data_IF_588129526807
#
_entry.id   IF_588129526807
#
_cell.length_a   1.000
_cell.length_b   1.000
_cell.length_c   1.000
_cell.angle_alpha   90.00
_cell.angle_beta   90.00
_cell.angle_gamma   90.00
#
_symmetry.space_group_name_H-M   'P 1'
#
loop_
_entity.id
_entity.type
_entity.pdbx_description
1 polymer ?
#
# COMPACT_ATOMS: atom_id res chain seq x y z
N UNK A 1 43.75 -20.85 -14.96
CA UNK A 1 42.84 -19.49 -14.70
C UNK A 1 41.86 -20.09 -13.96
N UNK A 2 41.43 -19.59 -12.89
CA UNK A 2 40.53 -20.65 -11.86
C UNK A 2 39.05 -19.16 -12.26
N UNK A 3 38.12 -19.30 -13.04
CA UNK A 3 36.83 -18.97 -12.89
C UNK A 3 36.12 -18.82 -11.46
N UNK A 4 36.13 -17.47 -10.74
CA UNK A 4 35.54 -18.18 -9.67
C UNK A 4 33.77 -17.54 -10.44
N UNK A 5 32.95 -18.73 -10.00
CA UNK A 5 31.91 -19.00 -10.48
C UNK A 5 31.11 -17.57 -9.69
N UNK A 6 30.94 -16.35 -10.09
CA UNK A 6 30.49 -15.17 -9.01
C UNK A 6 28.97 -15.31 -9.15
N UNK A 7 28.38 -16.60 -9.65
CA UNK A 7 26.89 -16.69 -9.57
C UNK A 7 26.65 -17.68 -8.50
N UNK A 8 27.61 -18.53 -7.44
CA UNK A 8 27.37 -19.35 -6.64
C UNK A 8 27.50 -18.62 -5.24
N UNK A 9 28.28 -17.83 -4.74
CA UNK A 9 29.04 -16.77 -3.37
C UNK A 9 27.86 -15.88 -3.00
N UNK A 10 27.22 -15.20 -3.19
CA UNK A 10 26.28 -14.42 -3.04
C UNK A 10 25.26 -14.83 -2.31
N UNK A 11 25.32 -15.84 -0.71
CA UNK A 11 24.55 -16.08 -0.46
C UNK A 11 23.92 -14.91 0.28
N UNK A 12 22.70 -14.34 0.31
CA UNK A 12 21.95 -13.45 0.60
C UNK A 12 22.06 -13.60 2.23
N UNK A 13 22.13 -12.91 3.04
CA UNK A 13 22.53 -12.94 4.88
C UNK A 13 21.22 -13.88 5.21
N UNK A 14 20.67 -14.58 6.18
CA UNK A 14 19.94 -14.84 6.80
C UNK A 14 18.46 -13.86 6.95
N UNK A 15 19.12 -12.57 6.85
CA UNK A 15 18.34 -11.34 7.02
C UNK A 15 17.54 -10.71 6.13
N UNK A 16 17.97 -10.52 5.36
CA UNK A 16 17.81 -10.05 3.78
C UNK A 16 17.15 -11.44 3.36
N UNK A 17 16.80 -12.37 3.33
CA UNK A 17 16.22 -13.64 3.01
C UNK A 17 14.96 -13.59 3.81
N UNK A 18 14.84 -13.32 4.88
CA UNK A 18 13.72 -12.90 5.94
C UNK A 18 12.68 -11.94 5.23
N UNK A 19 14.00 -10.90 4.51
CA UNK A 19 13.23 -9.42 4.50
C UNK A 19 12.02 -9.89 3.19
N UNK A 20 12.92 -10.50 2.34
CA UNK A 20 12.56 -10.66 0.74
C UNK A 20 11.37 -11.70 0.69
N UNK A 21 11.16 -12.69 1.62
CA UNK A 21 10.22 -13.41 1.97
C UNK A 21 8.84 -12.74 2.65
N UNK A 22 9.46 -11.78 3.89
CA UNK A 22 8.30 -11.14 3.72
C UNK A 22 7.86 -10.24 2.78
N UNK A 23 8.53 -9.48 2.48
CA UNK A 23 8.10 -9.05 1.25
C UNK A 23 7.65 -9.38 -0.07
N UNK A 24 8.01 -10.48 -0.50
CA UNK A 24 7.14 -11.48 -1.52
C UNK A 24 5.90 -12.08 -0.79
N UNK A 25 5.75 -12.68 0.21
CA UNK A 25 4.35 -13.33 0.49
C UNK A 25 3.69 -12.06 1.08
N UNK A 26 3.90 -11.05 1.59
CA UNK A 26 3.18 -9.77 1.54
C UNK A 26 2.57 -8.96 0.19
N UNK A 27 3.40 -9.01 -0.73
CA UNK A 27 3.17 -8.66 -1.79
C UNK A 27 2.27 -9.28 -2.76
N UNK A 28 2.01 -10.94 -2.72
CA UNK A 28 1.49 -12.07 -3.57
C UNK A 28 0.00 -12.11 -2.62
N UNK A 29 0.50 -11.74 -1.00
CA UNK A 29 -1.32 -11.73 -0.50
C UNK A 29 -2.26 -10.21 -0.68
N UNK A 30 -1.45 -9.49 -1.27
CA UNK A 30 -2.05 -8.36 -1.66
C UNK A 30 -2.81 -8.39 -3.15
N UNK A 31 -1.66 -8.61 -4.07
CA UNK A 31 -2.16 -9.28 -5.33
C UNK A 31 -3.67 -9.97 -5.24
N UNK A 32 -3.42 -11.29 -4.62
CA UNK A 32 -4.30 -12.18 -4.67
C UNK A 32 -5.48 -11.08 -4.29
N UNK A 33 -5.37 -10.84 -3.32
CA UNK A 33 -6.12 -9.82 -2.28
C UNK A 33 -6.97 -8.98 -3.73
N UNK A 34 -6.31 -8.39 -4.63
CA UNK A 34 -6.42 -7.44 -5.35
C UNK A 34 -7.49 -8.45 -6.71
N UNK A 35 -7.26 -9.59 -7.09
CA UNK A 35 -7.81 -10.29 -8.04
C UNK A 35 -9.27 -10.74 -7.28
N UNK A 36 -8.87 -11.35 -6.20
CA UNK A 36 -10.04 -12.00 -5.64
C UNK A 36 -11.23 -10.59 -5.71
N UNK A 37 -11.15 -9.91 -4.81
CA UNK A 37 -12.19 -8.48 -4.62
C UNK A 37 -12.38 -7.78 -6.05
N UNK A 38 -11.42 -7.58 -7.28
CA UNK A 38 -11.61 -6.91 -8.57
C UNK A 38 -12.84 -8.14 -9.36
N UNK A 39 -12.61 -9.59 -8.86
CA UNK A 39 -13.91 -10.63 -9.67
C UNK A 39 -14.82 -10.21 -9.00
N UNK A 40 -14.87 -10.18 -7.43
CA UNK A 40 -16.11 -9.87 -6.57
C UNK A 40 -16.77 -8.33 -7.60
N UNK A 41 -16.12 -7.41 -7.83
CA UNK A 41 -16.77 -6.47 -8.33
C UNK A 41 -17.52 -6.43 -10.12
N UNK A 42 -16.64 -7.61 -10.70
CA UNK A 42 -16.66 -7.72 -12.14
C UNK A 42 -17.61 -8.67 -12.41
N UNK A 43 -17.79 -9.75 -11.63
CA UNK A 43 -18.98 -10.62 -11.23
C UNK A 43 -20.56 -9.76 -10.82
N UNK A 44 -20.23 -8.75 -10.31
CA UNK A 44 -21.31 -7.89 -9.63
C UNK A 44 -22.01 -8.67 -8.39
N UNK A 45 -20.84 -9.39 -7.56
CA UNK A 45 -21.16 -9.88 -6.23
C UNK A 45 -21.63 -8.84 -5.24
N UNK A 46 -20.95 -7.55 -5.42
CA UNK A 46 -20.99 -6.51 -4.56
C UNK A 46 -21.49 -5.53 -5.61
N UNK A 47 -22.31 -4.73 -4.97
CA UNK A 47 -22.89 -3.32 -5.20
C UNK A 47 -21.60 -2.43 -5.62
N UNK A 48 -21.38 -1.66 -6.26
CA UNK A 48 -20.03 -0.32 -6.31
C UNK A 48 -20.98 0.55 -5.50
N UNK A 49 -20.08 1.55 -5.39
CA UNK A 49 -20.23 2.80 -4.35
C UNK A 49 -20.77 4.01 -5.22
N UNK A 50 -20.12 3.97 -6.65
CA UNK A 50 -20.19 4.28 -7.88
C UNK A 50 -20.87 3.89 -8.81
N UNK A 51 -21.47 4.33 -9.43
CA UNK A 51 -22.10 3.16 -10.78
C UNK A 51 -21.00 3.03 -11.80
N UNK A 52 -21.26 1.97 -12.29
CA UNK A 52 -20.29 1.68 -13.80
C UNK A 52 -20.70 2.88 -15.35
N UNK A 53 -21.52 3.21 -14.79
CA UNK A 53 -22.69 4.26 -15.49
C UNK A 53 -21.98 5.42 -15.40
N UNK A 54 -21.80 6.01 -14.29
CA UNK A 54 -21.67 7.68 -14.12
C UNK A 54 -19.88 7.60 -13.70
N UNK A 55 -19.13 6.70 -13.25
CA UNK A 55 -17.80 6.76 -13.91
C UNK A 55 -17.13 7.61 -14.63
N UNK A 56 -17.30 7.87 -15.82
CA UNK A 56 -16.88 8.26 -17.23
C UNK A 56 -17.28 9.92 -16.67
N UNK A 57 -18.31 9.88 -16.54
CA UNK A 57 -18.58 11.23 -16.03
C UNK A 57 -18.11 11.98 -14.73
N UNK A 58 -17.60 10.93 -13.77
CA UNK A 58 -16.65 11.45 -12.64
C UNK A 58 -15.37 11.17 -12.50
N UNK A 59 -14.45 10.48 -13.45
CA UNK A 59 -13.07 10.86 -13.66
C UNK A 59 -12.26 11.81 -14.19
N UNK A 60 -13.18 12.82 -14.30
CA UNK A 60 -12.80 13.85 -15.63
C UNK A 60 -12.34 14.87 -14.41
N UNK A 61 -13.51 14.85 -13.81
CA UNK A 61 -13.07 15.59 -12.07
C UNK A 61 -12.05 15.40 -10.98
N UNK A 62 -11.76 16.33 -10.25
CA UNK A 62 -10.38 15.98 -8.83
C UNK A 62 -10.95 15.13 -8.36
N UNK A 63 -9.98 14.65 -7.71
CA UNK A 63 -10.43 13.36 -6.38
C UNK A 63 -11.07 13.84 -5.30
N UNK A 64 -11.18 14.95 -5.16
CA UNK A 64 -11.75 16.01 -4.27
C UNK A 64 -13.30 15.78 -4.86
N UNK A 65 -13.63 16.33 -6.05
CA UNK A 65 -15.47 16.13 -6.30
C UNK A 65 -15.62 14.29 -6.65
N UNK A 66 -14.60 13.68 -7.33
CA UNK A 66 -15.32 12.22 -7.10
C UNK A 66 -15.65 11.76 -5.72
N UNK A 67 -15.14 12.00 -4.23
CA UNK A 67 -15.03 11.65 -3.45
C UNK A 67 -16.46 12.33 -3.08
N UNK A 68 -16.80 13.51 -3.02
CA UNK A 68 -17.50 14.39 -2.79
C UNK A 68 -19.06 13.81 -3.43
N UNK A 69 -19.17 13.36 -4.48
CA UNK A 69 -20.09 12.52 -5.41
C UNK A 69 -20.40 11.41 -5.00
N UNK A 70 -19.25 10.84 -4.93
CA UNK A 70 -19.91 8.99 -4.36
C UNK A 70 -19.89 9.27 -2.14
N UNK A 71 -19.99 10.36 -2.22
CA UNK A 71 -20.01 10.60 -0.38
C UNK A 71 -19.03 9.55 0.45
N UNK A 72 -17.96 9.70 -0.51
CA UNK A 72 -16.40 8.72 0.05
C UNK A 72 -16.20 9.52 1.40
N UNK A 73 -16.18 9.22 2.76
CA UNK A 73 -15.61 9.81 3.63
C UNK A 73 -13.69 10.03 3.52
N UNK A 74 -13.40 11.56 3.76
CA UNK A 74 -12.15 10.87 3.70
C UNK A 74 -10.87 10.59 4.42
N UNK A 75 -9.60 10.22 4.38
CA UNK A 75 -8.79 9.41 5.04
C UNK A 75 -9.30 7.96 5.42
N UNK A 76 -9.25 7.71 6.80
CA UNK A 76 -9.80 5.92 6.96
C UNK A 76 -11.54 5.84 7.00
N UNK A 77 -12.13 6.96 6.73
CA UNK A 77 -13.47 6.59 6.77
C UNK A 77 -13.86 5.75 6.15
N UNK A 78 -13.11 5.10 4.85
CA UNK A 78 -13.58 4.65 3.29
C UNK A 78 -13.39 2.71 4.32
N UNK A 79 -12.84 2.60 4.71
CA UNK A 79 -13.25 1.20 5.94
C UNK A 79 -14.36 1.19 6.02
N UNK A 80 -15.70 1.89 6.61
CA UNK A 80 -17.06 1.82 6.54
C UNK A 80 -17.61 1.09 4.79
N UNK A 81 -17.17 1.73 3.99
CA UNK A 81 -17.14 1.51 2.92
C UNK A 81 -16.59 0.46 2.36
N UNK A 82 -16.14 -0.75 2.87
CA UNK A 82 -15.30 -2.11 1.97
C UNK A 82 -16.38 -2.74 1.83
N UNK A 83 -17.73 -3.12 2.03
CA UNK A 83 -18.58 -3.76 1.40
C UNK A 83 -19.06 -3.62 0.23
N UNK A 84 -18.88 -2.39 -0.13
CA UNK A 84 -18.86 -1.86 -1.77
C UNK A 84 -17.80 -1.73 -2.52
N UNK A 85 -18.56 -2.91 -3.97
CA UNK A 85 -17.29 -3.20 -4.29
C UNK A 85 -16.13 -2.64 -5.26
N UNK A 86 -16.16 -1.58 -5.57
CA UNK A 86 -14.60 -0.36 -5.94
C UNK A 86 -14.06 -0.22 -4.89
N UNK A 87 -14.60 -0.32 -3.30
CA UNK A 87 -14.23 -0.31 -1.99
C UNK A 87 -13.12 -1.42 -1.79
N UNK A 88 -13.64 -2.04 -1.90
CA UNK A 88 -13.18 -3.93 -1.82
C UNK A 88 -11.63 -3.81 -2.37
N UNK A 89 -12.36 -3.19 -3.26
CA UNK A 89 -10.79 -3.59 -4.40
C UNK A 89 -9.49 -2.57 -4.10
N UNK A 90 -10.54 -1.55 -3.38
CA UNK A 90 -9.19 -0.37 -2.66
C UNK A 90 -8.14 -1.12 -1.44
N UNK A 91 -9.11 -2.35 -0.85
CA UNK A 91 -8.29 -2.73 0.30
C UNK A 91 -6.87 -3.60 -0.37
N UNK A 92 -6.73 -3.91 -1.34
CA UNK A 92 -5.51 -4.90 -1.81
C UNK A 92 -4.23 -3.35 -2.04
N UNK A 93 -4.92 -2.33 -2.40
CA UNK A 93 -3.78 -1.45 -2.62
C UNK A 93 -3.39 -0.94 -1.31
N UNK A 94 -4.57 -0.21 -0.59
CA UNK A 94 -4.32 0.06 0.95
C UNK A 94 -3.29 -0.97 1.44
N UNK A 95 -3.57 -2.38 1.10
CA UNK A 95 -2.73 -3.23 1.99
C UNK A 95 -1.28 -3.57 1.47
N UNK A 96 -0.84 -3.03 0.05
CA UNK A 96 0.30 -3.34 -0.58
C UNK A 96 1.20 -1.75 -0.15
N UNK A 97 0.49 -1.00 -0.16
CA UNK A 97 0.91 0.43 0.76
C UNK A 97 1.55 0.49 1.38
N UNK A 98 0.46 -0.19 2.40
CA UNK A 98 0.77 -0.14 4.30
C UNK A 98 2.51 -1.33 4.47
N UNK A 99 2.75 -1.98 2.97
CA UNK A 99 4.08 -2.83 3.00
C UNK A 99 5.26 -2.31 3.29
N UNK A 100 5.32 -0.84 2.35
CA UNK A 100 6.39 -0.09 2.33
C UNK A 100 6.13 0.59 3.41
N UNK A 101 5.34 0.68 4.44
CA UNK A 101 5.42 1.66 5.71
C UNK A 101 6.19 0.51 7.08
N UNK A 102 5.35 -0.96 6.52
CA UNK A 102 6.15 -2.24 7.66
C UNK A 102 7.27 -2.45 7.23
N UNK A 103 8.27 -1.46 5.95
CA UNK A 103 9.29 -2.41 5.50
C UNK A 103 10.07 -1.08 6.48
N UNK A 104 9.95 0.15 6.12
CA UNK A 104 9.90 1.22 7.22
C UNK A 104 10.56 1.21 8.67
N UNK A 105 9.17 0.59 9.37
CA UNK A 105 9.37 -0.13 10.28
C UNK A 105 10.61 -0.69 10.92
N UNK A 106 10.72 -1.63 10.18
CA UNK A 106 11.47 -2.98 10.02
C UNK A 106 12.63 -2.70 9.92
N UNK A 107 13.43 -1.16 8.89
CA UNK A 107 14.64 -0.24 8.89
C UNK A 107 14.95 0.27 10.22
N UNK A 108 13.72 1.17 10.29
CA UNK A 108 14.07 1.68 12.03
C UNK A 108 14.48 0.68 12.86
N UNK A 109 13.94 -0.51 13.34
CA UNK A 109 13.96 -1.14 14.16
C UNK A 109 15.70 -1.70 13.86
N UNK A 110 15.94 -2.44 12.55
CA UNK A 110 17.32 -2.74 12.65
C UNK A 110 18.27 -1.36 12.64
N UNK A 111 18.16 -0.31 12.40
CA UNK A 111 19.10 0.78 12.64
C UNK A 111 19.34 0.85 14.40
N UNK A 112 17.97 1.14 14.54
CA UNK A 112 17.97 1.23 16.20
C UNK A 112 19.33 0.47 16.96
N UNK A 113 18.73 -1.00 16.70
CA UNK A 113 19.87 -2.70 17.08
C UNK A 113 21.69 -1.67 16.45
N UNK A 114 21.47 -1.54 15.21
CA UNK A 114 23.03 -0.41 15.18
C UNK A 114 23.64 0.45 15.69
N UNK A 115 22.70 1.12 16.16
CA UNK A 115 22.92 2.47 16.84
C UNK A 115 22.97 3.94 15.87
N UNK A 116 22.68 3.66 15.16
CA UNK A 116 22.80 4.74 13.93
C UNK A 116 21.56 5.38 13.73
N UNK A 117 21.50 6.82 15.04
CA UNK A 117 20.74 7.46 15.09
C UNK A 117 20.12 8.44 14.36
N UNK A 118 20.67 9.05 13.95
CA UNK A 118 20.50 9.92 12.60
C UNK A 118 19.26 9.10 11.34
N UNK A 119 19.41 8.14 10.67
CA UNK A 119 19.23 7.14 9.49
C UNK A 119 18.27 6.82 10.41
N UNK A 120 17.74 6.31 11.53
CA UNK A 120 16.72 5.57 12.70
C UNK A 120 15.60 6.61 12.50
N UNK A 121 15.91 8.34 13.54
CA UNK A 121 15.03 9.35 12.73
C UNK A 121 14.24 9.71 11.57
N UNK A 122 15.22 9.18 10.55
CA UNK A 122 14.87 9.52 8.83
C UNK A 122 13.53 8.72 8.46
N UNK A 123 13.91 7.44 9.14
CA UNK A 123 13.01 6.32 8.68
C UNK A 123 11.57 6.31 9.22
N UNK A 124 12.02 6.47 10.61
CA UNK A 124 10.67 7.23 11.47
C UNK A 124 9.94 8.18 10.66
N UNK A 125 10.73 9.14 10.04
CA UNK A 125 9.58 10.29 9.97
C UNK A 125 9.35 9.85 8.52
N UNK A 126 9.90 8.86 7.77
CA UNK A 126 9.06 8.43 6.70
C UNK A 126 7.98 7.63 7.30
N UNK A 127 8.07 7.03 7.99
CA UNK A 127 6.82 6.13 8.52
C UNK A 127 5.77 7.13 8.94
N UNK A 128 6.04 8.14 9.81
CA UNK A 128 4.80 9.06 9.60
C UNK A 128 4.31 9.87 8.70
N UNK A 129 5.29 10.25 7.85
CA UNK A 129 4.75 10.82 6.40
C UNK A 129 3.96 10.67 5.87
N UNK A 130 3.82 9.06 5.62
CA UNK A 130 3.20 8.03 4.75
C UNK A 130 1.88 7.82 5.22
N UNK A 131 1.88 7.34 6.93
CA UNK A 131 0.77 7.18 7.10
C UNK A 131 -0.30 8.43 7.48
N UNK A 132 0.58 9.57 7.77
CA UNK A 132 -0.39 11.26 7.82
C UNK A 132 -0.99 11.06 6.30
N UNK A 133 -0.36 11.18 5.11
CA UNK A 133 -0.79 10.97 3.76
C UNK A 133 -1.67 10.15 3.58
N UNK A 134 -1.82 8.82 4.19
CA UNK A 134 -2.95 8.43 4.14
C UNK A 134 -4.36 8.07 5.03
N UNK A 135 -3.59 8.88 6.16
CA UNK A 135 -4.82 9.39 6.39
C UNK A 135 -5.66 11.20 5.83
N UNK A 136 -4.86 11.57 5.06
CA UNK A 136 -5.56 12.78 4.56
C UNK A 136 -5.31 13.56 5.35
N UNK A 137 -4.57 13.43 6.32
CA UNK A 137 -4.62 14.70 7.26
C UNK A 137 -3.16 15.77 6.60
N UNK A 138 -2.32 15.23 5.75
CA UNK A 138 -1.14 15.58 5.12
C UNK A 138 -1.82 15.89 3.80
N UNK A 139 -2.29 17.25 3.46
CA UNK A 139 -3.15 17.37 2.12
C UNK A 139 -1.82 18.00 1.42
N UNK A 140 -0.95 17.16 1.06
CA UNK A 140 0.35 17.88 -0.19
C UNK A 140 -0.89 18.41 -1.91
N UNK A 141 -1.18 19.22 -1.85
CA UNK A 141 -2.00 19.68 -2.85
C UNK A 141 -3.16 20.30 -2.62
N UNK A 142 -3.23 21.21 -1.68
CA UNK A 142 -4.86 21.90 -1.87
C UNK A 142 -4.45 23.24 -2.58
N UNK A 143 -5.16 22.81 -4.06
CA UNK A 143 -4.90 24.08 -5.32
C UNK A 143 -6.21 23.17 -6.36
#
# INVERSE_FOLDING_TARGET
MNTVDVKNDIKASPAQVRYADTLFYGSLIGFVTMLVTYALYVFGVLEPQIPLDELPRLWVHSAADYRAAGSIPQGWGWLALVGKGDICNFLGIAFLAALTIFCFVQLAWTLARHRQWLMMCIAIAEVLVLSLAASGVLVAGAH
#
